data_IF_562458817002
#
_entry.id   IF_562458817002
#
_cell.length_a   1.000
_cell.length_b   1.000
_cell.length_c   1.000
_cell.angle_alpha   90.00
_cell.angle_beta   90.00
_cell.angle_gamma   90.00
#
_symmetry.space_group_name_H-M   'P 1'
#
loop_
_entity.id
_entity.type
_entity.pdbx_description
1 polymer ?
#
# COMPACT_ATOMS: atom_id res chain seq x y z
N UNK A 1 -33.71 3.65 -10.09
CA UNK A 1 -33.61 4.91 -10.39
C UNK A 1 -32.20 5.07 -9.47
N UNK A 2 -31.23 5.31 -9.66
CA UNK A 2 -29.67 5.63 -9.78
C UNK A 2 -30.11 6.55 -8.35
N UNK A 3 -29.33 6.70 -7.73
CA UNK A 3 -29.12 7.10 -6.14
C UNK A 3 -28.03 8.43 -7.12
N UNK A 4 -28.43 9.98 -7.42
CA UNK A 4 -27.66 11.06 -7.72
C UNK A 4 -26.97 11.56 -6.04
N UNK A 5 -25.98 11.17 -5.62
CA UNK A 5 -25.13 11.61 -4.80
C UNK A 5 -24.46 13.28 -5.83
N UNK A 6 -24.33 13.94 -4.87
CA UNK A 6 -23.63 14.93 -5.52
C UNK A 6 -22.24 14.46 -4.99
N UNK A 7 -21.49 14.45 -6.15
CA UNK A 7 -19.99 14.18 -6.41
C UNK A 7 -19.14 15.30 -6.63
N UNK A 8 -17.85 15.03 -5.80
CA UNK A 8 -17.12 16.19 -6.73
C UNK A 8 -17.04 16.12 -8.09
N UNK A 9 -17.05 17.22 -9.18
CA UNK A 9 -16.76 17.32 -10.34
C UNK A 9 -15.66 16.86 -10.89
N UNK A 10 -14.66 17.47 -10.23
CA UNK A 10 -13.14 17.61 -10.43
C UNK A 10 -12.74 15.33 -10.66
N UNK A 11 -13.78 14.99 -9.87
CA UNK A 11 -13.92 13.26 -10.36
C UNK A 11 -13.97 12.25 -11.41
N UNK A 12 -14.81 12.93 -11.94
CA UNK A 12 -15.41 12.88 -13.60
C UNK A 12 -13.92 13.14 -14.28
N UNK A 13 -13.29 13.77 -14.48
CA UNK A 13 -11.59 13.75 -15.10
C UNK A 13 -11.29 12.96 -15.07
N UNK A 14 -11.13 12.18 -13.83
CA UNK A 14 -10.02 11.36 -13.51
C UNK A 14 -9.99 9.91 -14.09
N UNK A 15 -9.19 9.60 -14.74
CA UNK A 15 -9.24 8.18 -15.46
C UNK A 15 -9.53 7.24 -14.24
N UNK A 16 -10.68 6.37 -14.70
CA UNK A 16 -10.29 5.03 -13.97
C UNK A 16 -9.11 4.38 -13.76
N UNK A 17 -8.31 3.97 -12.36
CA UNK A 17 -7.44 3.45 -12.01
C UNK A 17 -7.01 2.13 -12.92
N UNK A 18 -6.80 1.48 -13.53
CA UNK A 18 -6.78 -0.16 -14.06
C UNK A 18 -4.93 -0.91 -13.36
N UNK A 19 -5.71 -1.84 -12.07
CA UNK A 19 -4.20 -2.52 -11.70
C UNK A 19 -4.01 -3.61 -12.41
N UNK A 20 -2.48 -4.14 -12.46
CA UNK A 20 -1.98 -5.49 -12.65
C UNK A 20 -2.79 -6.20 -12.64
N UNK A 21 -3.07 -6.74 -13.71
CA UNK A 21 -4.27 -8.01 -13.30
C UNK A 21 -3.61 -9.53 -13.00
N UNK A 22 -4.67 -9.59 -11.83
CA UNK A 22 -3.84 -11.14 -11.55
C UNK A 22 -3.30 -12.38 -12.37
N UNK A 23 -2.52 -13.28 -12.24
CA UNK A 23 -2.08 -13.97 -12.09
C UNK A 23 -3.02 -15.20 -12.92
N UNK A 24 -4.08 -15.51 -12.19
CA UNK A 24 -5.16 -16.46 -12.20
C UNK A 24 -6.41 -15.69 -13.35
N UNK A 25 -6.58 -14.54 -13.35
CA UNK A 25 -7.48 -13.77 -14.39
C UNK A 25 -6.78 -14.38 -15.87
N UNK A 26 -5.66 -14.01 -16.08
CA UNK A 26 -5.09 -13.84 -17.04
C UNK A 26 -5.08 -15.39 -17.56
N UNK A 27 -4.58 -16.03 -16.75
CA UNK A 27 -4.69 -17.96 -17.07
C UNK A 27 -6.25 -18.79 -17.46
N UNK A 28 -7.24 -17.88 -16.77
CA UNK A 28 -8.58 -18.64 -17.42
C UNK A 28 -8.75 -17.58 -18.40
N UNK A 29 -8.38 -16.89 -18.47
CA UNK A 29 -8.62 -16.10 -19.82
C UNK A 29 -7.79 -16.56 -21.07
N UNK A 30 -6.95 -16.98 -20.85
CA UNK A 30 -6.00 -17.34 -22.08
C UNK A 30 -5.81 -19.10 -22.19
N UNK A 31 -6.28 -19.76 -20.94
CA UNK A 31 -6.36 -21.01 -21.03
C UNK A 31 -5.30 -21.93 -20.50
N UNK A 32 -4.50 -20.94 -20.00
CA UNK A 32 -3.35 -21.59 -19.51
C UNK A 32 -2.81 -21.94 -17.80
N UNK A 33 -2.13 -22.54 -17.50
CA UNK A 33 -1.82 -22.80 -16.32
C UNK A 33 -0.91 -21.77 -15.75
N UNK A 34 -2.09 -21.53 -14.01
CA UNK A 34 -1.54 -19.93 -13.38
C UNK A 34 0.24 -20.13 -13.60
N UNK A 35 0.56 -21.41 -13.11
CA UNK A 35 2.02 -22.19 -11.99
C UNK A 35 3.18 -21.57 -13.36
N UNK A 36 2.81 -21.25 -14.48
CA UNK A 36 3.37 -21.55 -15.92
C UNK A 36 3.27 -20.00 -16.67
N UNK A 37 2.97 -19.39 -15.67
CA UNK A 37 2.93 -17.71 -15.99
C UNK A 37 4.14 -16.80 -15.40
N UNK A 38 4.67 -16.16 -15.94
CA UNK A 38 5.63 -15.17 -15.47
C UNK A 38 5.00 -13.79 -14.90
N UNK A 39 4.67 -13.33 -13.90
CA UNK A 39 4.18 -12.36 -14.06
C UNK A 39 5.18 -10.91 -13.79
N UNK A 40 5.91 -10.07 -14.73
CA UNK A 40 6.67 -8.93 -14.31
C UNK A 40 5.75 -7.41 -14.39
N UNK A 41 4.16 -7.88 -13.86
CA UNK A 41 3.96 -6.42 -13.27
C UNK A 41 3.86 -6.37 -12.09
N UNK A 42 3.15 -5.26 -11.64
CA UNK A 42 3.45 -4.84 -10.49
C UNK A 42 4.83 -5.02 -9.19
N UNK A 43 5.35 -4.17 -8.73
CA UNK A 43 5.83 -4.32 -7.84
C UNK A 43 6.13 -5.31 -6.61
N UNK A 44 5.95 -6.51 -6.59
CA UNK A 44 5.96 -7.88 -6.07
C UNK A 44 7.20 -8.63 -6.30
N UNK A 45 7.39 -8.95 -5.09
CA UNK A 45 9.16 -9.78 -5.22
C UNK A 45 9.21 -11.42 -5.19
N UNK A 46 9.70 -11.53 -6.16
CA UNK A 46 9.35 -12.96 -7.10
C UNK A 46 10.23 -14.09 -6.18
N UNK A 47 10.90 -13.65 -5.39
CA UNK A 47 11.90 -14.60 -4.20
C UNK A 47 11.17 -14.95 -3.21
N UNK A 48 9.84 -14.06 -3.21
CA UNK A 48 8.90 -14.27 -2.28
C UNK A 48 9.32 -13.70 -0.50
N UNK A 49 8.53 -14.04 0.63
CA UNK A 49 8.86 -13.31 1.66
C UNK A 49 10.41 -14.01 2.69
N UNK A 50 10.69 -13.08 3.11
CA UNK A 50 11.56 -13.70 4.28
C UNK A 50 11.29 -14.76 5.28
N UNK A 51 12.04 -15.56 5.51
CA UNK A 51 11.99 -16.50 5.97
C UNK A 51 11.65 -15.91 7.91
N UNK A 52 12.58 -14.79 8.49
CA UNK A 52 12.38 -14.18 9.27
C UNK A 52 10.66 -13.62 9.73
N UNK A 53 10.58 -13.09 8.98
CA UNK A 53 9.02 -12.33 8.64
C UNK A 53 8.09 -12.80 8.81
N UNK A 54 8.30 -14.44 8.18
CA UNK A 54 7.05 -15.44 8.44
C UNK A 54 7.36 -15.79 9.56
N UNK A 55 8.69 -16.50 10.40
CA UNK A 55 8.28 -16.60 11.37
C UNK A 55 8.19 -15.70 12.61
N UNK A 56 8.73 -14.23 12.59
CA UNK A 56 8.07 -13.24 13.79
C UNK A 56 6.26 -13.26 13.50
N UNK A 57 5.62 -13.26 11.85
CA UNK A 57 4.27 -13.18 11.65
C UNK A 57 3.74 -14.45 12.52
N UNK A 58 4.39 -15.50 12.42
CA UNK A 58 3.70 -16.70 13.21
C UNK A 58 3.38 -16.59 14.42
N UNK A 59 4.16 -15.76 15.45
CA UNK A 59 4.63 -15.75 16.63
C UNK A 59 3.56 -14.51 17.21
N UNK A 60 3.42 -13.49 16.53
CA UNK A 60 1.95 -12.07 16.20
C UNK A 60 1.06 -13.05 16.46
N UNK A 61 0.50 -13.63 15.39
CA UNK A 61 -1.02 -14.59 15.41
C UNK A 61 -1.20 -14.97 16.72
N UNK A 62 -0.78 -15.45 17.83
CA UNK A 62 -1.33 -15.33 19.44
C UNK A 62 -1.65 -14.12 20.23
N UNK A 63 -1.56 -13.26 19.11
CA UNK A 63 -1.95 -11.66 19.97
C UNK A 63 -2.99 -10.64 19.10
N UNK A 64 -3.33 -11.00 17.67
CA UNK A 64 -4.08 -10.40 16.99
C UNK A 64 -5.34 -9.92 17.46
N UNK A 65 -5.55 -10.45 18.39
CA UNK A 65 -7.00 -9.83 19.28
C UNK A 65 -6.97 -8.42 19.68
N UNK A 66 -5.31 -8.11 19.73
CA UNK A 66 -4.39 -6.96 20.96
C UNK A 66 -4.63 -6.06 19.44
N UNK A 67 -5.13 -4.38 19.78
CA UNK A 67 -4.91 -3.33 19.00
C UNK A 67 -3.01 -3.19 18.88
N UNK A 68 -2.49 -2.52 17.76
CA UNK A 68 -1.01 -2.82 17.94
C UNK A 68 -0.62 -1.84 18.20
N UNK A 69 0.93 -0.97 18.88
CA UNK A 69 1.25 0.23 18.86
C UNK A 69 0.73 1.17 17.89
N UNK A 70 -0.05 1.99 18.13
CA UNK A 70 -0.78 3.42 16.99
C UNK A 70 0.45 4.06 16.68
N UNK A 71 1.70 3.94 17.84
CA UNK A 71 2.78 4.74 17.11
C UNK A 71 3.89 4.40 16.14
N UNK A 72 3.56 2.84 16.39
CA UNK A 72 4.81 2.04 16.20
C UNK A 72 6.25 2.11 16.67
N UNK A 73 6.02 2.17 17.92
CA UNK A 73 7.44 2.74 18.43
C UNK A 73 8.93 1.93 18.50
N UNK A 74 8.97 0.95 18.70
CA UNK A 74 9.76 0.07 18.43
C UNK A 74 10.09 -0.17 17.06
N UNK A 75 8.94 -0.39 16.14
CA UNK A 75 9.48 0.02 14.64
C UNK A 75 10.39 1.06 14.08
N UNK A 76 9.87 2.69 14.11
CA UNK A 76 10.32 3.80 14.36
C UNK A 76 11.75 3.59 14.79
N UNK A 77 11.89 3.08 15.68
CA UNK A 77 13.49 2.93 16.65
C UNK A 77 14.51 2.36 15.59
N UNK A 78 13.79 1.14 14.90
CA UNK A 78 14.70 0.27 14.68
C UNK A 78 15.35 0.86 13.33
N UNK A 79 14.17 1.29 12.62
CA UNK A 79 13.90 2.17 11.09
C UNK A 79 14.96 3.56 11.35
N UNK A 80 14.40 4.01 11.80
CA UNK A 80 15.32 5.21 12.56
C UNK A 80 17.31 4.79 12.58
N UNK A 81 17.31 4.16 13.30
CA UNK A 81 18.62 3.18 13.74
C UNK A 81 18.97 2.53 12.33
N UNK A 82 18.50 1.90 11.66
CA UNK A 82 18.67 1.61 10.35
C UNK A 82 18.80 2.83 9.40
N UNK A 83 18.19 4.02 9.19
CA UNK A 83 18.60 5.15 8.36
C UNK A 83 19.36 6.15 8.14
N UNK A 84 20.17 5.88 9.78
CA UNK A 84 20.97 7.11 10.20
C UNK A 84 20.16 8.05 10.61
N UNK A 85 18.68 8.61 10.67
CA UNK A 85 17.54 9.54 11.34
C UNK A 85 17.12 9.77 12.80
N UNK A 86 16.38 10.22 13.00
CA UNK A 86 15.79 9.99 14.05
C UNK A 86 14.12 9.64 13.84
N UNK A 87 13.43 9.16 14.74
CA UNK A 87 11.68 8.63 15.00
C UNK A 87 11.47 9.64 14.56
N UNK A 88 11.58 10.91 14.73
CA UNK A 88 11.08 11.97 14.20
C UNK A 88 10.61 12.46 12.86
N UNK A 89 11.70 12.01 12.43
CA UNK A 89 11.60 11.98 10.74
C UNK A 89 10.98 10.49 9.88
N UNK A 90 10.26 10.07 10.53
CA UNK A 90 9.34 8.50 9.80
C UNK A 90 8.07 9.00 10.32
N UNK A 91 7.61 8.69 9.22
CA UNK A 91 5.43 8.68 9.17
C UNK A 91 5.97 7.48 8.35
N UNK A 92 4.63 6.87 9.33
CA UNK A 92 4.17 4.87 8.76
C UNK A 92 2.64 5.44 8.35
N UNK A 93 2.64 4.41 7.40
CA UNK A 93 0.80 4.54 6.55
C UNK A 93 0.87 2.87 5.96
N UNK A 94 -0.15 2.55 5.49
CA UNK A 94 -1.02 1.42 5.02
C UNK A 94 -0.19 1.70 3.37
N UNK A 95 0.66 1.36 3.03
CA UNK A 95 1.47 2.14 2.13
C UNK A 95 1.42 3.08 1.61
N UNK A 96 2.08 3.10 0.17
CA UNK A 96 2.66 4.66 -0.48
C UNK A 96 0.94 5.53 -0.86
N UNK A 97 -0.27 5.19 -0.81
CA UNK A 97 -1.48 5.64 -1.23
C UNK A 97 -1.68 6.72 0.46
N UNK A 98 -1.47 5.93 1.37
CA UNK A 98 -1.80 6.56 2.76
C UNK A 98 -1.40 7.77 3.09
N UNK A 99 0.08 7.50 2.19
CA UNK A 99 0.95 8.74 2.57
C UNK A 99 1.02 9.81 1.77
N UNK A 100 0.79 9.49 0.47
CA UNK A 100 0.32 10.61 -0.49
C UNK A 100 -1.07 11.39 0.06
N UNK A 101 -1.63 10.85 0.48
CA UNK A 101 -2.44 11.76 1.16
C UNK A 101 -2.62 11.72 2.17
N UNK A 102 -1.86 11.89 3.33
CA UNK A 102 -1.28 13.13 4.20
C UNK A 102 -0.71 13.84 3.97
N UNK A 103 0.25 13.68 3.13
CA UNK A 103 0.47 14.62 2.29
C UNK A 103 0.08 15.87 1.65
N UNK A 104 -1.29 15.17 1.26
CA UNK A 104 -2.16 16.16 0.03
C UNK A 104 -2.72 17.15 1.44
N UNK A 105 -3.14 16.19 2.62
CA UNK A 105 -4.03 17.03 3.52
C UNK A 105 -3.53 17.92 4.38
N UNK A 106 -2.28 17.73 4.39
CA UNK A 106 -0.92 18.67 5.41
C UNK A 106 -0.57 19.89 4.73
N UNK A 107 -0.27 19.35 3.63
CA UNK A 107 0.44 20.26 2.52
C UNK A 107 -0.43 21.12 1.52
N UNK A 108 -1.30 20.50 0.71
CA UNK A 108 -2.00 21.49 -0.46
C UNK A 108 -3.03 21.94 0.34
N UNK A 109 -2.72 23.64 0.23
CA UNK A 109 -4.01 24.16 -0.11
C UNK A 109 -4.63 24.40 -1.07
N UNK A 110 -6.15 25.35 -0.99
CA UNK A 110 -6.76 25.34 -2.18
C UNK A 110 -6.41 26.67 -2.95
N UNK A 111 -5.82 26.09 -4.01
CA UNK A 111 -5.27 26.96 -5.29
C UNK A 111 -3.61 26.88 -5.45
N UNK A 112 -3.18 25.54 -4.77
CA UNK A 112 -1.41 25.41 -4.96
C UNK A 112 -1.92 23.75 -6.00
N UNK A 113 -0.70 24.19 -6.45
CA UNK A 113 -0.22 23.13 -7.68
C UNK A 113 0.64 22.05 -7.62
N UNK A 114 0.32 21.10 -7.82
CA UNK A 114 0.85 19.95 -7.63
C UNK A 114 1.67 19.46 -8.95
N UNK A 115 2.86 18.88 -9.15
CA UNK A 115 3.23 18.59 -10.40
C UNK A 115 3.83 16.69 -10.42
N UNK A 116 3.42 16.03 -11.31
CA UNK A 116 3.28 14.41 -11.25
C UNK A 116 3.90 13.89 -12.51
#
# INVERSE_FOLDING_TARGET
MPLAYPTNPNLNAVPVYQPGRPIEEVARELGLAADGIIKVASNENPLGPSRLALAAMRKALAHVNLYPDGNAFYLKQKLAAKLGVTPAHLILGNGSNEIIEFVGHTLIAPGAEVVV
#
